data_IF_015349762249
#
_entry.id   IF_015349762249
#
_cell.length_a   1.000
_cell.length_b   1.000
_cell.length_c   1.000
_cell.angle_alpha   90.00
_cell.angle_beta   90.00
_cell.angle_gamma   90.00
#
_symmetry.space_group_name_H-M   'P 1'
#
loop_
_entity.id
_entity.type
_entity.pdbx_description
1 polymer ?
#
# COMPACT_ATOMS: atom_id res chain seq x y z
N UNK A 1 -71.10 -8.93 -28.10
CA UNK A 1 -70.23 -9.70 -27.16
C UNK A 1 -68.94 -9.16 -27.20
N UNK A 2 -68.54 -8.78 -25.76
CA UNK A 2 -66.86 -7.88 -25.58
C UNK A 2 -66.27 -9.15 -25.26
N UNK A 3 -65.34 -9.04 -26.41
CA UNK A 3 -64.29 -10.10 -26.07
C UNK A 3 -63.04 -9.27 -24.91
N UNK A 4 -63.01 -9.58 -23.98
CA UNK A 4 -61.48 -9.15 -22.92
C UNK A 4 -60.52 -10.74 -23.62
N UNK A 5 -59.41 -9.87 -23.57
CA UNK A 5 -58.04 -10.93 -24.14
C UNK A 5 -57.86 -11.04 -22.63
N UNK A 6 -57.95 -12.13 -22.10
CA UNK A 6 -57.18 -12.58 -20.78
C UNK A 6 -55.53 -12.70 -21.53
N UNK A 7 -54.71 -11.60 -21.00
CA UNK A 7 -53.39 -11.52 -20.84
C UNK A 7 -52.88 -12.57 -19.77
N UNK A 8 -52.03 -13.95 -19.95
CA UNK A 8 -52.10 -14.66 -19.25
C UNK A 8 -50.52 -14.51 -18.97
N UNK A 9 -50.11 -13.47 -17.71
CA UNK A 9 -48.66 -13.53 -17.58
C UNK A 9 -48.34 -14.66 -16.82
N UNK A 10 -46.87 -15.16 -17.06
CA UNK A 10 -46.19 -16.34 -15.90
C UNK A 10 -44.41 -15.22 -15.98
N UNK A 11 -44.49 -15.99 -14.19
CA UNK A 11 -43.23 -15.60 -13.74
C UNK A 11 -42.19 -16.61 -13.77
N UNK A 12 -41.09 -16.47 -13.72
CA UNK A 12 -40.26 -17.16 -13.16
C UNK A 12 -39.30 -16.07 -12.42
N UNK A 13 -38.46 -17.27 -11.02
CA UNK A 13 -37.41 -16.33 -10.66
C UNK A 13 -36.31 -17.10 -10.69
N UNK A 14 -35.44 -15.89 -10.62
CA UNK A 14 -33.70 -16.54 -11.36
C UNK A 14 -33.28 -16.04 -10.35
N UNK A 15 -32.38 -16.41 -9.46
CA UNK A 15 -31.34 -16.81 -8.38
C UNK A 15 -29.64 -16.10 -8.95
N UNK A 16 -29.17 -15.08 -8.96
CA UNK A 16 -27.85 -15.29 -9.49
C UNK A 16 -26.98 -14.85 -8.33
N UNK A 17 -25.76 -16.27 -7.79
CA UNK A 17 -25.20 -15.23 -7.13
C UNK A 17 -23.96 -15.15 -7.29
N UNK A 18 -23.51 -14.10 -7.12
CA UNK A 18 -21.69 -13.54 -7.41
C UNK A 18 -21.19 -13.70 -6.28
N UNK A 19 -19.63 -13.91 -6.87
CA UNK A 19 -18.86 -14.53 -5.35
C UNK A 19 -17.89 -13.60 -5.57
N UNK A 20 -17.45 -12.55 -4.43
CA UNK A 20 -16.68 -11.78 -3.93
C UNK A 20 -15.43 -12.49 -3.98
N UNK A 21 -14.17 -11.64 -4.90
CA UNK A 21 -12.92 -11.74 -5.63
C UNK A 21 -11.99 -10.80 -5.09
N UNK A 22 -10.62 -10.71 -4.18
CA UNK A 22 -9.61 -10.47 -4.30
C UNK A 22 -9.71 -9.47 -4.51
N UNK A 23 -9.97 -7.79 -4.48
CA UNK A 23 -9.92 -6.77 -5.38
C UNK A 23 -7.68 -6.54 -5.23
N UNK A 24 -7.54 -5.42 -6.04
CA UNK A 24 -6.26 -5.04 -5.69
C UNK A 24 -5.76 -3.67 -4.64
N UNK A 25 -5.17 -3.92 -3.79
CA UNK A 25 -4.68 -3.00 -3.11
C UNK A 25 -4.04 -1.51 -3.90
N UNK A 26 -4.73 -0.14 -3.39
CA UNK A 26 -4.24 0.67 -4.41
C UNK A 26 -3.83 1.37 -3.35
N UNK A 27 -2.66 2.65 -3.72
CA UNK A 27 -1.91 3.74 -3.34
C UNK A 27 -1.56 5.07 -4.36
N UNK A 28 -1.50 6.24 -3.87
CA UNK A 28 -0.98 6.72 -4.70
C UNK A 28 0.46 7.14 -4.09
N UNK A 29 1.54 8.04 -5.41
CA UNK A 29 2.82 8.11 -4.70
C UNK A 29 2.57 9.46 -3.88
N UNK A 30 3.57 9.35 -2.65
CA UNK A 30 3.55 10.17 -1.64
C UNK A 30 4.96 10.45 -1.16
N UNK A 31 5.00 12.07 -0.16
CA UNK A 31 6.27 12.25 -0.22
C UNK A 31 6.43 12.77 1.80
N UNK A 32 7.57 12.28 2.48
CA UNK A 32 7.47 12.47 3.34
C UNK A 32 8.68 13.05 3.95
N UNK A 33 8.67 13.32 5.30
CA UNK A 33 10.15 13.98 5.73
C UNK A 33 10.39 13.53 6.91
N UNK A 34 11.59 13.22 7.82
CA UNK A 34 12.04 12.93 8.86
C UNK A 34 13.12 14.10 9.18
N UNK A 35 13.16 14.60 10.44
CA UNK A 35 14.40 15.22 10.83
C UNK A 35 15.66 13.86 11.53
N UNK A 36 16.74 14.63 11.18
CA UNK A 36 18.29 13.70 10.68
C UNK A 36 18.02 12.95 12.61
N UNK A 37 17.96 13.23 13.35
CA UNK A 37 17.87 13.10 14.67
C UNK A 37 16.48 12.46 15.36
N UNK A 38 15.71 11.91 14.48
CA UNK A 38 14.41 11.00 14.91
C UNK A 38 15.20 9.97 15.37
N UNK A 39 14.27 9.50 16.36
CA UNK A 39 14.62 8.03 17.57
C UNK A 39 14.05 7.23 16.07
N UNK A 40 15.16 5.60 15.82
CA UNK A 40 14.26 4.77 15.39
C UNK A 40 12.92 4.64 15.80
N UNK A 41 11.86 4.29 14.83
CA UNK A 41 10.71 3.47 15.00
C UNK A 41 9.82 5.05 15.22
N UNK A 42 10.44 6.38 15.47
CA UNK A 42 9.48 7.50 15.07
C UNK A 42 8.85 7.63 14.16
N UNK A 43 7.56 8.07 14.49
CA UNK A 43 6.16 7.75 13.47
C UNK A 43 6.48 8.90 12.40
N UNK A 44 6.53 8.33 11.29
CA UNK A 44 6.50 9.05 9.76
C UNK A 44 5.02 9.58 9.46
N UNK A 45 4.47 8.49 9.25
CA UNK A 45 2.87 8.49 8.68
C UNK A 45 2.15 7.38 8.98
N UNK A 46 0.84 7.15 8.71
CA UNK A 46 0.50 6.14 8.32
C UNK A 46 0.38 6.32 6.76
N UNK A 47 0.31 5.30 6.02
CA UNK A 47 0.21 5.14 4.98
C UNK A 47 -1.11 5.05 4.20
N UNK A 48 -1.32 5.64 3.44
CA UNK A 48 -2.62 6.38 2.56
C UNK A 48 -3.42 5.01 1.65
N UNK A 49 -2.78 3.59 1.95
CA UNK A 49 -3.11 2.48 1.07
C UNK A 49 -4.61 2.14 1.08
N UNK A 50 -5.66 1.62 0.67
CA UNK A 50 -6.21 1.00 0.26
C UNK A 50 -7.10 -0.04 -0.41
N UNK A 51 -7.89 -1.01 0.22
CA UNK A 51 -8.68 -1.94 -0.38
C UNK A 51 -10.10 -1.41 -0.47
N UNK A 52 -10.62 -2.27 -1.79
CA UNK A 52 -12.19 -2.39 -1.28
C UNK A 52 -12.81 -3.70 -0.50
N UNK A 53 -11.73 -4.94 -0.85
CA UNK A 53 -12.30 -5.34 0.45
C UNK A 53 -11.80 -4.94 1.43
N UNK A 54 -12.69 -4.47 2.57
CA UNK A 54 -12.81 -3.73 3.73
C UNK A 54 -12.19 -5.14 5.01
N UNK A 55 -12.58 -5.93 4.57
CA UNK A 55 -12.37 -7.08 6.05
C UNK A 55 -10.68 -7.43 5.73
N UNK A 56 -9.70 -6.88 4.67
CA UNK A 56 -8.29 -7.19 4.57
C UNK A 56 -7.34 -6.47 5.44
N UNK A 57 -6.28 -6.93 5.62
CA UNK A 57 -5.07 -6.78 6.32
C UNK A 57 -4.12 -6.38 4.63
N UNK A 58 -3.62 -4.90 4.68
CA UNK A 58 -2.28 -4.42 4.19
C UNK A 58 -1.21 -5.06 4.80
N UNK A 59 -0.59 -5.43 3.52
CA UNK A 59 0.83 -5.64 4.44
C UNK A 59 1.73 -4.40 3.29
N UNK A 60 3.05 -4.56 3.77
CA UNK A 60 3.96 -3.60 3.21
C UNK A 60 5.58 -3.62 3.51
N UNK A 61 6.40 -3.64 2.12
CA UNK A 61 7.62 -3.54 2.09
C UNK A 61 8.56 -2.81 1.53
N UNK A 62 9.92 -2.32 2.03
CA UNK A 62 10.33 -0.95 1.03
C UNK A 62 11.45 -2.11 0.68
N UNK A 63 11.46 -2.27 -0.90
CA UNK A 63 12.33 -3.05 -1.51
C UNK A 63 13.60 -2.29 -2.01
N UNK A 64 13.89 -1.20 -2.47
CA UNK A 64 14.67 -0.53 -3.31
C UNK A 64 14.78 0.90 -2.49
N UNK A 65 16.10 1.35 -2.75
CA UNK A 65 16.28 2.92 -2.64
C UNK A 65 17.04 2.98 -0.98
N UNK A 66 16.15 2.52 0.02
CA UNK A 66 16.26 2.91 1.43
C UNK A 66 17.84 2.19 2.02
N UNK A 67 18.79 2.66 0.94
CA UNK A 67 20.20 1.29 1.47
C UNK A 67 20.66 2.06 3.04
N UNK A 68 20.33 3.06 3.44
CA UNK A 68 21.08 3.69 4.57
C UNK A 68 19.88 3.15 5.54
N UNK A 69 19.01 2.57 5.63
CA UNK A 69 17.82 2.52 6.37
C UNK A 69 17.13 3.55 7.03
N UNK A 70 16.98 4.45 6.81
CA UNK A 70 16.50 6.25 7.00
C UNK A 70 15.05 5.82 7.38
N UNK A 71 14.25 4.71 6.96
CA UNK A 71 12.71 4.33 7.24
C UNK A 71 12.53 3.26 7.41
N UNK A 72 11.68 2.61 8.10
CA UNK A 72 10.78 1.47 7.88
C UNK A 72 9.50 1.11 8.00
N UNK A 73 8.92 0.16 7.73
CA UNK A 73 7.52 -0.52 7.85
C UNK A 73 7.92 -0.53 9.43
N UNK A 74 7.28 0.05 11.02
CA UNK A 74 7.16 -0.74 11.97
C UNK A 74 6.18 -1.23 12.58
N UNK A 75 5.24 -1.14 11.28
CA UNK A 75 4.01 -1.76 11.41
C UNK A 75 3.06 -1.64 10.47
N UNK A 76 2.39 -2.47 9.29
CA UNK A 76 1.34 -2.57 8.59
C UNK A 76 0.69 -1.41 8.56
N UNK A 77 1.09 -0.77 7.27
CA UNK A 77 0.52 0.28 7.07
C UNK A 77 1.22 1.76 7.86
N UNK A 78 2.12 1.27 8.72
CA UNK A 78 3.03 2.84 9.60
C UNK A 78 4.45 2.70 9.14
N UNK A 79 4.87 3.58 8.53
CA UNK A 79 5.91 4.14 8.03
C UNK A 79 7.05 5.05 9.86
N UNK A 80 7.68 4.62 9.84
CA UNK A 80 8.64 5.27 11.13
C UNK A 80 10.05 5.06 10.21
N UNK A 81 10.90 6.04 11.21
CA UNK A 81 11.90 6.62 11.65
C UNK A 81 13.00 4.71 11.38
N UNK A 82 13.86 4.64 10.11
CA UNK A 82 14.89 3.35 10.43
C UNK A 82 15.78 3.53 11.48
N UNK A 83 16.49 2.88 12.16
CA UNK A 83 18.14 2.77 12.31
C UNK A 83 19.17 3.60 12.17
N UNK A 84 19.35 4.46 12.64
CA UNK A 84 20.68 5.71 11.89
C UNK A 84 21.54 4.96 12.37
N UNK A 85 22.06 4.10 13.24
CA UNK A 85 23.39 3.54 13.96
C UNK A 85 23.58 4.55 14.74
N UNK A 86 24.29 4.84 16.01
CA UNK A 86 25.23 5.45 16.70
C UNK A 86 26.31 5.64 16.01
N UNK A 87 26.18 6.84 15.32
CA UNK A 87 27.24 7.84 14.53
C UNK A 87 28.24 7.22 13.49
N UNK A 88 26.84 6.64 12.28
CA UNK A 88 27.05 6.62 10.90
C UNK A 88 27.95 8.10 11.11
N UNK A 89 28.77 8.85 10.93
CA UNK A 89 29.45 10.08 11.52
C UNK A 89 29.42 10.80 9.29
N UNK A 90 28.97 11.08 8.63
CA UNK A 90 29.06 12.48 8.50
C UNK A 90 27.84 13.05 8.39
N UNK A 91 27.54 14.18 9.19
CA UNK A 91 27.20 15.74 9.25
C UNK A 91 26.66 15.64 7.36
N UNK A 92 25.82 15.18 6.56
CA UNK A 92 25.28 15.42 5.32
C UNK A 92 24.74 16.28 5.64
N UNK A 93 24.82 17.75 5.53
CA UNK A 93 23.65 18.91 5.84
C UNK A 93 22.57 19.20 5.58
N UNK A 94 21.61 17.99 5.82
CA UNK A 94 20.58 18.27 4.85
C UNK A 94 19.55 17.83 6.52
N UNK A 95 18.93 19.31 7.25
CA UNK A 95 18.08 18.79 7.73
C UNK A 95 17.06 18.01 7.99
N UNK A 96 16.83 17.72 7.12
CA UNK A 96 15.36 16.64 6.96
C UNK A 96 15.56 15.39 5.55
N UNK A 97 15.22 14.03 5.83
CA UNK A 97 15.55 13.34 5.01
C UNK A 97 13.79 13.06 4.02
N UNK A 98 13.97 13.40 3.05
CA UNK A 98 12.30 13.28 2.13
C UNK A 98 12.43 12.34 1.76
N UNK A 99 11.32 11.76 1.87
CA UNK A 99 11.19 10.27 1.13
C UNK A 99 10.02 9.99 -0.57
N UNK A 100 9.97 10.28 -1.59
CA UNK A 100 9.06 9.71 -2.48
C UNK A 100 8.82 8.00 -2.46
N UNK A 101 7.88 7.93 -2.48
CA UNK A 101 7.12 6.97 -2.52
C UNK A 101 6.68 6.69 -3.86
N UNK A 102 7.07 5.45 -4.52
CA UNK A 102 5.80 4.91 -5.31
C UNK A 102 5.78 3.58 -5.52
N UNK A 103 4.56 3.35 -4.91
CA UNK A 103 4.02 1.81 -4.72
C UNK A 103 3.60 0.84 -5.94
N UNK A 104 3.71 -0.59 -5.55
CA UNK A 104 3.69 -1.36 -6.76
C UNK A 104 3.01 -2.19 -6.21
N UNK A 105 1.71 -2.69 -6.94
CA UNK A 105 0.82 -4.03 -6.39
C UNK A 105 1.55 -4.83 -7.00
N UNK A 106 1.51 -6.00 -5.82
CA UNK A 106 2.38 -7.08 -6.09
C UNK A 106 0.95 -8.04 -6.62
N UNK A 107 -0.26 -8.46 -6.28
CA UNK A 107 -1.32 -9.45 -5.98
C UNK A 107 -2.61 -8.62 -6.03
N UNK A 108 -3.88 -9.57 -6.63
CA UNK A 108 -4.80 -9.34 -6.72
C UNK A 108 -5.22 -10.96 -6.93
N UNK A 109 -5.42 -11.71 -5.90
CA UNK A 109 -5.06 -13.15 -6.20
C UNK A 109 -6.88 -13.42 -6.11
N UNK A 110 -7.65 -14.23 -7.24
CA UNK A 110 -8.94 -14.84 -6.91
C UNK A 110 -8.99 -15.90 -5.66
N UNK A 111 -7.90 -16.14 -5.12
CA UNK A 111 -7.80 -16.88 -3.50
C UNK A 111 -7.44 -18.64 -4.33
N UNK A 112 -7.46 -18.66 -6.15
CA UNK A 112 -7.01 -20.20 -6.46
C UNK A 112 -5.60 -20.47 -6.37
N UNK A 113 -4.56 -19.91 -5.88
CA UNK A 113 -3.54 -19.84 -5.89
C UNK A 113 -3.12 -20.18 -4.33
N UNK A 114 -2.52 -21.27 -3.69
CA UNK A 114 -1.77 -21.36 -2.67
C UNK A 114 -0.21 -20.55 -2.35
N UNK A 115 -0.21 -19.94 -1.49
CA UNK A 115 1.25 -19.01 -1.28
C UNK A 115 1.68 -17.89 -1.86
N UNK A 116 0.65 -16.78 -2.91
CA UNK A 116 1.25 -15.75 -3.59
C UNK A 116 0.79 -14.92 -2.07
N UNK A 117 1.62 -13.89 -2.01
CA UNK A 117 1.08 -12.81 -0.25
C UNK A 117 -0.37 -12.07 -1.20
N UNK A 118 -1.36 -11.86 -0.32
CA UNK A 118 -2.58 -11.40 -0.76
C UNK A 118 -2.35 -9.84 -0.14
N UNK A 119 -2.54 -9.02 -0.80
CA UNK A 119 -2.72 -7.31 -0.22
C UNK A 119 -1.88 -7.00 0.19
N UNK A 120 -0.59 -6.88 -0.89
CA UNK A 120 0.81 -6.76 -0.85
C UNK A 120 1.41 -5.03 -1.50
N UNK A 121 2.02 -4.23 -1.06
CA UNK A 121 2.28 -3.27 -1.53
C UNK A 121 3.73 -3.23 -1.58
N UNK A 122 4.51 -3.12 -2.47
CA UNK A 122 6.06 -2.78 -2.12
C UNK A 122 6.01 -0.98 -2.70
N UNK A 123 7.50 -0.96 -1.73
CA UNK A 123 7.17 0.33 -2.00
C UNK A 123 8.94 0.48 -2.33
N UNK A 124 9.06 1.80 -3.54
CA UNK A 124 10.29 2.33 -3.51
C UNK A 124 10.98 3.48 -2.84
N UNK A 125 11.88 3.87 -2.20
CA UNK A 125 12.28 4.84 -1.63
C UNK A 125 13.74 5.84 -2.79
N UNK A 126 12.81 6.81 -2.73
CA UNK A 126 14.00 7.79 -3.53
C UNK A 126 14.61 8.67 -2.64
N UNK A 127 15.78 9.12 -2.40
CA UNK A 127 16.59 9.99 -1.80
C UNK A 127 16.95 11.38 -2.69
N UNK A 128 15.94 12.40 -2.62
CA UNK A 128 16.47 13.88 -3.22
C UNK A 128 17.35 14.51 -2.53
N UNK A 129 18.12 13.94 -1.19
CA UNK A 129 19.20 14.52 -0.89
C UNK A 129 20.10 13.95 -1.14
N UNK A 130 20.35 12.84 -1.85
CA UNK A 130 21.37 11.85 -2.29
C UNK A 130 22.31 12.76 -3.00
N UNK A 131 23.65 13.32 -3.24
CA UNK A 131 24.19 13.96 -4.31
C UNK A 131 24.31 13.05 -5.14
N UNK A 132 23.95 13.51 -6.76
CA UNK A 132 24.63 12.69 -7.74
C UNK A 132 26.12 12.28 -7.72
N UNK A 133 26.14 11.02 -7.83
CA UNK A 133 27.24 10.26 -8.33
C UNK A 133 27.86 10.70 -9.40
N UNK A 134 28.91 11.60 -9.75
CA UNK A 134 29.73 12.26 -10.69
C UNK A 134 30.56 10.65 -11.32
#
# INVERSE_FOLDING_TARGET
RSGDEIVSEDTATVIVNVTNLNDRPTMGAATFEIAEKSLSGALVSVLPARDEDHADTLSFEIVSGDRNGYFQVVQDGVLGAGDLGPGEDLYLGHPKYVLRLSPKVVSAGDGSGEGQPKNKLVLNYEDPNRPSLS
#
